data_IF_697296262958
#
_entry.id   IF_697296262958
#
_cell.length_a   1.000
_cell.length_b   1.000
_cell.length_c   1.000
_cell.angle_alpha   90.00
_cell.angle_beta   90.00
_cell.angle_gamma   90.00
#
_symmetry.space_group_name_H-M   'P 1'
#
loop_
_entity.id
_entity.type
_entity.pdbx_description
1 polymer ?
#
# COMPACT_ATOMS: atom_id res chain seq x y z
N UNK A 1 -37.24 -0.31 12.46
CA UNK A 1 -36.03 -1.15 11.84
C UNK A 1 -36.57 -1.92 10.15
N UNK A 2 -35.88 -1.08 8.94
CA UNK A 2 -36.05 -1.15 8.00
C UNK A 2 -35.57 0.31 7.12
N UNK A 3 -34.26 -0.43 6.66
CA UNK A 3 -33.92 0.23 5.21
C UNK A 3 -32.25 0.59 5.31
N UNK A 4 -31.64 0.49 6.37
CA UNK A 4 -30.20 -0.24 6.58
C UNK A 4 -29.45 -1.55 6.29
N UNK A 5 -30.63 -2.46 6.12
CA UNK A 5 -30.15 -4.01 5.67
C UNK A 5 -30.03 -4.25 3.95
N UNK A 6 -30.46 -3.26 3.21
CA UNK A 6 -30.60 -3.15 1.90
C UNK A 6 -29.55 -2.42 1.22
N UNK A 7 -28.80 -1.37 1.85
CA UNK A 7 -26.89 -1.62 0.97
C UNK A 7 -26.05 -2.64 1.70
N UNK A 8 -26.37 -3.34 2.43
CA UNK A 8 -25.21 -4.39 2.95
C UNK A 8 -25.01 -5.79 1.80
N UNK A 9 -26.63 -6.04 1.03
CA UNK A 9 -27.03 -6.20 -0.09
C UNK A 9 -26.96 -5.93 -1.43
N UNK A 10 -26.55 -5.28 -1.87
CA UNK A 10 -26.13 -4.21 -2.95
C UNK A 10 -24.76 -4.26 -2.99
N UNK A 11 -23.87 -4.68 -2.49
CA UNK A 11 -22.57 -4.75 -2.48
C UNK A 11 -21.49 -5.90 -3.33
N UNK A 12 -22.53 -7.01 -3.64
CA UNK A 12 -21.87 -7.78 -4.70
C UNK A 12 -22.83 -7.82 -6.36
N UNK A 13 -23.61 -6.61 -6.48
CA UNK A 13 -24.13 -6.39 -7.25
C UNK A 13 -23.18 -5.08 -8.33
N UNK A 14 -22.45 -4.84 -8.21
CA UNK A 14 -21.60 -3.55 -9.12
C UNK A 14 -20.55 -4.45 -9.16
N UNK A 15 -20.00 -5.33 -8.98
CA UNK A 15 -18.95 -6.26 -9.33
C UNK A 15 -19.39 -7.37 -11.24
N UNK A 16 -20.92 -6.97 -11.34
CA UNK A 16 -21.48 -7.53 -12.81
C UNK A 16 -21.74 -7.23 -13.80
N UNK A 17 -20.97 -5.65 -13.97
CA UNK A 17 -21.32 -4.85 -14.98
C UNK A 17 -19.85 -4.19 -15.66
N UNK A 18 -19.45 -5.50 -16.14
CA UNK A 18 -18.70 -5.17 -17.61
C UNK A 18 -19.04 -5.71 -19.00
N UNK A 19 -20.28 -5.19 -18.96
CA UNK A 19 -20.94 -5.65 -20.71
C UNK A 19 -19.89 -5.16 -21.65
N UNK A 20 -19.35 -5.94 -22.78
CA UNK A 20 -18.62 -5.73 -23.92
C UNK A 20 -17.39 -6.95 -24.30
N UNK A 21 -17.49 -7.97 -24.47
CA UNK A 21 -17.02 -8.19 -26.10
C UNK A 21 -17.20 -9.57 -26.14
N UNK A 22 -18.45 -10.18 -27.01
CA UNK A 22 -18.47 -11.37 -27.03
C UNK A 22 -17.11 -11.81 -27.86
N UNK A 23 -16.83 -12.88 -26.72
CA UNK A 23 -15.75 -14.56 -27.09
C UNK A 23 -16.25 -16.05 -26.69
N UNK A 24 -16.88 -16.39 -27.91
CA UNK A 24 -17.32 -17.67 -27.61
C UNK A 24 -16.51 -18.86 -27.67
N UNK A 25 -15.69 -18.94 -26.38
CA UNK A 25 -14.87 -20.24 -25.93
C UNK A 25 -14.44 -20.13 -24.26
N UNK A 26 -14.67 -21.01 -23.59
CA UNK A 26 -14.25 -21.00 -22.66
C UNK A 26 -12.85 -21.50 -22.33
N UNK A 27 -12.57 -22.60 -23.03
CA UNK A 27 -11.92 -23.66 -23.27
C UNK A 27 -10.53 -22.89 -24.06
N UNK A 28 -10.71 -21.97 -24.67
CA UNK A 28 -9.33 -21.21 -25.61
C UNK A 28 -8.83 -20.03 -24.83
N UNK A 29 -7.77 -19.30 -24.91
CA UNK A 29 -7.52 -18.25 -24.35
C UNK A 29 -7.38 -17.28 -25.97
N UNK A 30 -8.04 -16.21 -26.11
CA UNK A 30 -8.37 -15.20 -25.07
C UNK A 30 -9.98 -15.43 -24.66
N UNK A 31 -10.65 -15.38 -23.60
CA UNK A 31 -12.01 -15.86 -23.46
C UNK A 31 -12.74 -14.88 -22.15
N UNK A 32 -13.74 -15.42 -22.46
CA UNK A 32 -15.38 -14.34 -21.57
C UNK A 32 -14.72 -13.85 -19.76
N UNK A 33 -13.55 -14.36 -19.53
CA UNK A 33 -12.79 -14.19 -18.13
C UNK A 33 -11.10 -13.46 -17.78
N UNK A 34 -10.94 -13.29 -19.29
CA UNK A 34 -9.74 -12.95 -19.47
C UNK A 34 -10.01 -11.56 -20.50
N UNK A 35 -9.06 -10.46 -19.80
CA UNK A 35 -8.62 -9.51 -20.40
C UNK A 35 -8.40 -9.23 -21.66
N UNK A 36 -8.58 -9.90 -22.88
CA UNK A 36 -7.99 -10.74 -23.90
C UNK A 36 -6.08 -11.00 -24.17
N UNK A 37 -5.62 -10.62 -23.18
CA UNK A 37 -4.22 -11.04 -22.86
C UNK A 37 -3.98 -12.53 -24.14
N UNK A 38 -3.29 -12.31 -24.86
CA UNK A 38 -2.73 -13.69 -25.28
C UNK A 38 -1.52 -14.54 -24.16
N UNK A 39 -1.10 -13.22 -23.74
CA UNK A 39 0.00 -14.08 -22.78
C UNK A 39 -0.59 -14.14 -20.82
N UNK A 40 -0.99 -15.22 -20.94
CA UNK A 40 -1.83 -15.62 -19.64
C UNK A 40 -0.64 -16.80 -18.26
N UNK A 41 0.07 -15.87 -17.43
CA UNK A 41 0.63 -16.72 -16.67
C UNK A 41 0.07 -17.48 -15.51
N UNK A 42 0.07 -18.55 -15.46
CA UNK A 42 -0.42 -18.81 -14.02
C UNK A 42 -0.43 -18.65 -12.83
N UNK A 43 -1.67 -18.35 -11.78
CA UNK A 43 -0.99 -17.70 -10.99
C UNK A 43 -0.07 -18.75 -9.53
N UNK A 44 1.11 -18.49 -9.86
CA UNK A 44 1.61 -19.61 -9.18
C UNK A 44 2.65 -18.96 -8.31
N UNK A 45 3.41 -19.28 -7.28
CA UNK A 45 4.96 -18.63 -6.97
C UNK A 45 6.21 -18.68 -7.41
N UNK A 46 5.70 -18.56 -9.02
CA UNK A 46 6.81 -18.61 -9.88
C UNK A 46 7.17 -17.38 -10.20
N UNK A 47 5.67 -17.14 -10.60
CA UNK A 47 5.26 -16.00 -11.01
C UNK A 47 5.82 -14.41 -10.07
N UNK A 48 5.94 -14.48 -9.33
CA UNK A 48 6.46 -13.76 -7.82
C UNK A 48 7.20 -12.93 -8.68
N UNK A 49 7.02 -11.48 -8.27
CA UNK A 49 8.38 -10.61 -9.03
C UNK A 49 8.69 -9.75 -7.40
N UNK A 50 8.19 -9.60 -6.34
CA UNK A 50 8.07 -9.37 -5.34
C UNK A 50 8.51 -10.05 -3.89
N UNK A 51 8.86 -9.35 -2.91
CA UNK A 51 9.05 -9.90 -1.90
C UNK A 51 7.85 -9.73 -0.93
N UNK A 52 7.41 -9.92 -0.42
CA UNK A 52 5.93 -9.98 0.22
C UNK A 52 5.70 -10.12 1.76
N UNK A 53 6.91 -10.52 2.35
CA UNK A 53 6.84 -11.34 3.46
C UNK A 53 7.79 -10.24 3.99
N UNK A 54 7.21 -9.55 5.95
CA UNK A 54 8.64 -9.32 6.30
C UNK A 54 8.36 -9.60 7.81
N UNK A 55 9.41 -9.57 8.86
CA UNK A 55 9.17 -9.35 10.22
C UNK A 55 9.49 -8.53 10.71
N UNK A 56 9.08 -7.83 11.69
CA UNK A 56 9.28 -6.44 12.15
C UNK A 56 9.54 -6.77 13.98
N UNK A 57 10.35 -5.82 14.31
CA UNK A 57 10.80 -5.88 16.02
C UNK A 57 10.69 -4.06 16.27
N UNK A 58 10.07 -4.13 17.36
CA UNK A 58 10.23 -2.83 18.25
C UNK A 58 9.87 -2.38 19.40
N UNK A 59 10.09 -1.50 20.16
CA UNK A 59 9.34 -0.95 21.48
C UNK A 59 9.64 0.57 21.61
N UNK A 60 8.89 0.85 22.64
CA UNK A 60 9.11 2.15 23.15
C UNK A 60 8.05 2.60 24.13
N UNK A 61 7.46 3.47 24.26
CA UNK A 61 6.58 3.99 25.57
C UNK A 61 5.01 3.63 25.03
N UNK A 62 4.60 3.02 26.74
CA UNK A 62 2.91 2.92 26.74
C UNK A 62 2.79 3.61 27.99
N UNK A 63 1.39 4.28 27.41
CA UNK A 63 0.83 5.07 28.64
C UNK A 63 -0.89 4.58 28.67
N UNK A 64 -0.72 4.67 30.08
CA UNK A 64 -2.21 4.32 30.32
C UNK A 64 -2.92 6.02 30.26
N UNK A 65 -4.03 6.08 29.42
CA UNK A 65 -4.40 7.25 29.02
C UNK A 65 -5.90 7.48 28.99
N UNK A 66 -6.83 6.95 28.50
CA UNK A 66 -8.58 7.17 28.82
C UNK A 66 -9.04 5.93 29.63
N UNK A 67 -8.78 5.95 31.17
CA UNK A 67 -8.77 4.89 31.72
C UNK A 67 -9.14 6.21 33.29
N UNK A 68 -9.29 5.06 34.24
CA UNK A 68 -9.85 5.48 35.67
C UNK A 68 -7.95 5.81 36.76
N UNK A 69 -7.14 5.09 36.40
CA UNK A 69 -5.78 5.30 36.53
C UNK A 69 -4.85 5.69 35.08
N UNK A 70 -4.00 7.00 35.30
CA UNK A 70 -3.64 7.39 33.74
C UNK A 70 -2.37 7.26 34.39
N UNK A 71 -1.57 7.20 32.84
CA UNK A 71 0.13 7.53 33.18
C UNK A 71 0.51 9.40 33.59
N UNK A 72 -0.42 10.02 33.50
CA UNK A 72 -0.63 11.28 33.20
C UNK A 72 -1.25 11.69 34.62
N UNK A 73 0.21 11.92 35.77
CA UNK A 73 -0.74 12.41 37.21
C UNK A 73 0.45 13.73 37.69
N UNK A 74 -0.42 14.67 37.79
CA UNK A 74 0.06 15.93 38.94
C UNK A 74 1.20 16.38 37.60
N UNK A 75 0.85 16.52 36.58
CA UNK A 75 1.83 17.52 35.80
C UNK A 75 3.32 16.39 34.84
N UNK A 76 3.02 15.22 35.64
CA UNK A 76 3.98 14.13 35.07
C UNK A 76 3.66 12.93 34.75
N UNK A 77 4.57 12.31 33.79
CA UNK A 77 4.49 11.14 33.27
C UNK A 77 5.00 10.12 34.20
N UNK A 78 4.49 8.94 34.22
CA UNK A 78 4.69 7.56 34.49
C UNK A 78 4.95 6.65 33.43
N UNK A 79 6.26 6.66 33.14
CA UNK A 79 6.41 6.06 31.71
C UNK A 79 6.25 4.25 32.07
N UNK A 80 5.60 3.83 31.20
CA UNK A 80 5.52 2.42 30.56
C UNK A 80 6.47 2.01 29.53
N UNK A 81 6.55 0.38 29.82
CA UNK A 81 7.11 0.53 28.22
C UNK A 81 6.67 -0.73 27.51
N UNK A 82 6.65 -0.63 25.64
CA UNK A 82 5.90 -1.66 25.18
C UNK A 82 7.39 -2.77 24.42
N UNK A 83 7.02 -3.69 23.83
CA UNK A 83 7.95 -4.37 22.85
C UNK A 83 7.36 -5.35 21.89
N UNK A 84 7.06 -5.20 20.83
CA UNK A 84 6.41 -6.36 19.63
C UNK A 84 6.93 -6.91 18.81
N UNK A 85 7.01 -8.23 18.67
CA UNK A 85 7.87 -8.84 16.90
C UNK A 85 5.72 -8.91 16.31
N UNK A 86 6.45 -8.84 15.29
CA UNK A 86 5.24 -8.76 13.60
C UNK A 86 5.79 -9.39 13.03
N UNK A 87 4.72 -10.69 11.93
CA UNK A 87 4.75 -10.79 10.98
C UNK A 87 4.35 -10.61 9.92
N UNK A 88 4.18 -9.65 8.81
CA UNK A 88 3.57 -8.49 8.02
C UNK A 88 3.65 -9.83 6.48
N UNK A 89 2.58 -9.86 5.83
CA UNK A 89 2.10 -10.27 4.84
C UNK A 89 1.91 -9.26 3.73
N UNK A 90 2.28 -8.59 2.93
CA UNK A 90 1.95 -7.66 2.23
C UNK A 90 1.15 -8.37 1.05
N UNK A 91 -0.17 -7.60 1.14
CA UNK A 91 -1.40 -8.72 -0.03
C UNK A 91 -1.30 -7.70 -1.29
N UNK A 92 -1.49 -6.79 -1.53
CA UNK A 92 -0.84 -5.60 -2.13
C UNK A 92 0.15 -4.51 -2.08
N UNK A 93 0.40 -3.78 -3.31
CA UNK A 93 0.98 -2.77 -3.01
C UNK A 93 0.65 -1.27 -1.51
N UNK A 94 -0.76 -1.53 -1.77
CA UNK A 94 -1.26 -0.93 -0.73
C UNK A 94 -2.01 -1.45 0.52
N UNK A 95 -1.91 -2.48 0.26
CA UNK A 95 -2.73 -3.55 1.22
C UNK A 95 -1.97 -4.74 2.19
N UNK A 96 -1.76 -4.50 3.41
CA UNK A 96 -1.12 -6.01 3.91
C UNK A 96 -1.97 -6.44 5.29
N UNK A 97 -1.53 -8.32 5.86
CA UNK A 97 -1.87 -8.24 7.02
C UNK A 97 -0.88 -8.42 8.14
N UNK A 98 -1.05 -8.27 9.09
CA UNK A 98 0.42 -8.63 9.74
C UNK A 98 -0.53 -9.37 11.44
N UNK A 99 0.34 -10.27 11.89
CA UNK A 99 -0.16 -10.76 13.02
C UNK A 99 0.99 -10.39 13.97
N UNK A 100 0.39 -9.60 14.98
CA UNK A 100 1.84 -8.99 16.01
C UNK A 100 1.79 -9.55 17.60
N UNK A 101 2.55 -9.98 18.45
CA UNK A 101 2.73 -10.21 19.66
C UNK A 101 3.55 -9.27 20.15
N UNK A 102 2.70 -8.70 21.42
CA UNK A 102 3.06 -7.21 21.72
C UNK A 102 3.24 -8.07 23.47
N UNK A 103 3.85 -7.36 24.37
CA UNK A 103 4.05 -7.25 25.78
C UNK A 103 4.62 -5.86 26.31
N UNK A 104 4.22 -5.74 27.16
CA UNK A 104 4.73 -4.32 28.16
C UNK A 104 4.30 -3.96 29.67
N UNK A 105 4.61 -3.00 30.23
CA UNK A 105 4.08 -2.47 31.31
C UNK A 105 3.67 -0.41 31.46
N UNK A 106 2.61 -0.98 31.71
CA UNK A 106 2.39 0.31 31.77
C UNK A 106 2.33 0.61 33.38
N UNK A 107 2.45 2.05 33.44
CA UNK A 107 2.80 2.68 34.79
C UNK A 107 1.14 3.78 35.47
N UNK A 108 0.36 4.15 36.26
CA UNK A 108 -0.63 4.64 36.74
C UNK A 108 -0.78 5.14 37.73
N UNK A 109 -1.40 5.71 37.83
CA UNK A 109 -1.92 6.72 39.18
C UNK A 109 -3.50 7.32 39.21
N UNK A 110 -4.15 7.44 40.24
CA UNK A 110 -5.14 8.55 40.79
C UNK A 110 -5.17 8.48 41.84
N UNK A 111 -6.14 9.76 42.40
CA UNK A 111 -6.65 10.13 43.66
C UNK A 111 -8.42 9.90 43.88
N UNK A 112 -8.63 8.76 44.87
CA UNK A 112 -10.16 8.67 45.14
C UNK A 112 -10.17 10.13 45.93
N UNK A 113 -11.67 10.02 45.35
CA UNK A 113 -11.69 11.35 46.28
C UNK A 113 -12.16 11.27 48.17
N UNK A 114 -11.94 12.53 48.32
CA UNK A 114 -11.80 12.69 49.73
C UNK A 114 -11.06 13.64 50.23
N UNK A 115 -11.23 14.00 51.98
CA UNK A 115 -10.42 15.35 52.25
C UNK A 115 -9.01 14.73 52.44
N UNK A 116 -7.89 16.02 51.45
CA UNK A 116 -6.45 15.81 51.74
C UNK A 116 -5.96 15.52 52.79
N UNK A 117 -5.44 14.53 52.63
CA UNK A 117 -4.61 13.89 54.01
C UNK A 117 -5.18 13.81 55.04
N UNK A 118 -6.72 13.25 55.32
CA UNK A 118 -7.05 12.22 56.11
C UNK A 118 -7.72 11.26 55.86
N UNK A 119 -8.20 10.82 54.58
CA UNK A 119 -8.50 9.45 53.84
C UNK A 119 -8.07 8.96 52.46
N UNK A 120 -7.88 10.55 51.34
CA UNK A 120 -7.63 9.47 50.10
C UNK A 120 -6.07 9.81 50.13
N UNK A 121 -5.79 8.50 49.88
CA UNK A 121 -4.12 8.12 49.21
C UNK A 121 -3.89 8.47 48.16
N UNK A 122 -2.51 8.51 46.87
CA UNK A 122 -2.92 8.20 45.64
C UNK A 122 -2.36 6.70 45.27
N UNK A 123 -3.69 6.26 44.73
CA UNK A 123 -3.17 4.55 44.70
C UNK A 123 -2.13 4.90 43.05
N UNK A 124 -1.61 3.84 43.13
CA UNK A 124 -0.34 3.73 41.91
C UNK A 124 -0.56 2.14 41.75
N UNK A 125 -0.59 2.20 40.42
CA UNK A 125 -1.33 0.40 39.71
C UNK A 125 0.03 0.59 38.59
N UNK A 126 0.54 -0.71 37.88
CA UNK A 126 1.20 -1.21 37.47
C UNK A 126 0.13 -1.93 36.64
N UNK A 127 0.44 -2.20 34.93
CA UNK A 127 -0.33 -3.05 34.20
C UNK A 127 0.57 -3.85 33.66
N UNK A 128 0.77 -5.28 33.43
CA UNK A 128 1.72 -6.23 33.09
C UNK A 128 1.06 -6.79 31.71
N UNK A 129 0.91 -6.75 30.17
CA UNK A 129 0.24 -6.96 29.68
C UNK A 129 0.60 -7.81 28.59
N UNK A 130 0.31 -8.79 28.03
CA UNK A 130 0.76 -9.85 26.82
C UNK A 130 -0.68 -9.93 25.71
N UNK A 131 -0.30 -9.30 24.73
CA UNK A 131 -1.53 -9.39 23.67
C UNK A 131 -0.85 -10.12 21.92
N UNK A 132 -2.14 -11.06 21.69
CA UNK A 132 -1.94 -11.49 20.26
C UNK A 132 -2.99 -10.53 19.41
N UNK A 133 -2.14 -9.90 18.19
CA UNK A 133 -3.62 -9.42 17.55
C UNK A 133 -3.46 -9.48 15.44
N UNK A 134 -4.11 -9.66 15.05
CA UNK A 134 -4.34 -9.67 13.61
C UNK A 134 -4.77 -8.33 13.44
N UNK A 135 -3.65 -7.94 12.26
CA UNK A 135 -4.14 -6.46 12.08
C UNK A 135 -4.07 -6.22 10.58
N UNK A 136 -4.95 -5.61 10.05
CA UNK A 136 -5.00 -4.58 9.09
C UNK A 136 -3.68 -3.60 8.41
N UNK A 137 -2.61 -3.69 7.55
CA UNK A 137 -2.00 -2.46 7.44
C UNK A 137 -2.61 -1.80 5.81
N UNK A 138 -3.02 -0.69 5.89
CA UNK A 138 -2.97 0.17 4.62
C UNK A 138 -1.90 1.24 4.40
N UNK A 139 -0.82 1.22 3.10
CA UNK A 139 0.01 2.25 2.84
C UNK A 139 -0.33 3.35 2.30
N UNK A 140 -1.08 4.05 2.99
CA UNK A 140 -1.42 5.61 2.15
C UNK A 140 -0.78 5.86 1.31
N UNK A 141 0.70 5.95 1.49
CA UNK A 141 1.67 6.94 0.27
C UNK A 141 1.49 6.12 -1.34
N UNK A 142 0.94 4.67 -0.93
CA UNK A 142 1.14 4.09 -2.46
C UNK A 142 -0.61 3.93 -2.66
N UNK A 143 -1.53 4.29 -1.82
CA UNK A 143 -3.05 4.55 -2.07
C UNK A 143 -3.27 5.71 -2.76
N UNK A 144 -2.76 6.83 -2.43
CA UNK A 144 -2.57 8.56 -2.66
C UNK A 144 -1.75 8.94 -3.21
N UNK A 145 -0.47 7.57 -4.02
CA UNK A 145 0.11 8.37 -5.12
C UNK A 145 -0.44 9.06 -6.31
N UNK A 146 0.53 9.89 -6.56
CA UNK A 146 0.01 11.00 -7.84
C UNK A 146 0.97 10.00 -9.13
N UNK A 147 -0.39 10.05 -9.91
CA UNK A 147 0.40 9.01 -11.16
C UNK A 147 1.94 10.30 -11.95
N UNK A 148 1.85 11.53 -11.56
CA UNK A 148 2.70 12.08 -12.45
C UNK A 148 4.00 12.10 -11.45
N UNK A 149 3.77 11.33 -10.03
CA UNK A 149 5.06 11.71 -9.39
C UNK A 149 5.45 10.50 -9.56
N UNK A 150 6.90 10.44 -10.07
CA UNK A 150 8.05 9.42 -10.54
C UNK A 150 9.17 9.56 -9.55
N UNK A 151 9.07 10.43 -8.61
CA UNK A 151 10.23 10.15 -7.80
C UNK A 151 10.22 8.87 -6.76
N UNK A 152 11.39 8.11 -6.64
CA UNK A 152 11.33 7.07 -5.79
C UNK A 152 11.25 7.39 -4.00
N UNK A 153 9.79 7.32 -3.64
CA UNK A 153 9.46 7.37 -2.64
C UNK A 153 10.68 6.40 -1.42
N UNK A 154 10.88 6.99 -0.55
CA UNK A 154 11.78 6.12 0.66
C UNK A 154 10.89 6.75 2.04
N UNK A 155 10.00 7.13 1.99
CA UNK A 155 9.26 7.21 3.59
C UNK A 155 7.64 7.05 2.85
N UNK A 156 7.01 6.22 4.19
CA UNK A 156 5.60 6.22 3.37
C UNK A 156 4.80 5.84 4.74
N UNK A 157 3.95 6.53 5.15
CA UNK A 157 2.56 6.71 6.10
C UNK A 157 2.00 5.44 5.70
N UNK A 158 1.40 4.57 7.08
CA UNK A 158 0.37 3.90 6.79
C UNK A 158 -0.46 3.66 8.08
N UNK A 159 -1.42 3.14 8.09
CA UNK A 159 -2.66 3.31 9.07
C UNK A 159 -2.53 1.43 9.15
N UNK A 160 -2.89 1.43 10.35
CA UNK A 160 -3.13 0.11 11.61
C UNK A 160 -4.47 -0.02 11.75
N UNK A 161 -5.07 -1.47 11.49
CA UNK A 161 -6.16 -1.42 12.75
C UNK A 161 -6.40 -3.25 12.72
N UNK A 162 -7.02 -3.24 13.74
CA UNK A 162 -6.97 -5.01 14.19
C UNK A 162 -7.78 -5.03 15.58
N UNK A 163 -7.90 -6.46 15.64
CA UNK A 163 -8.62 -7.04 16.93
C UNK A 163 -7.45 -8.59 17.32
N UNK A 164 -7.26 -8.54 18.62
CA UNK A 164 -6.67 -9.60 19.36
C UNK A 164 -7.10 -10.14 20.54
N UNK A 165 -6.38 -11.07 21.34
CA UNK A 165 -6.88 -11.50 22.72
C UNK A 165 -5.72 -10.54 23.44
N UNK A 166 -6.16 -10.78 24.62
CA UNK A 166 -4.90 -9.58 25.66
C UNK A 166 -4.92 -10.51 27.13
N UNK A 167 -4.09 -10.61 27.66
CA UNK A 167 -3.61 -11.16 28.95
C UNK A 167 -2.81 -10.50 30.16
N UNK A 168 -3.53 -10.06 31.14
CA UNK A 168 -2.59 -8.89 31.87
C UNK A 168 -2.91 -9.08 33.40
N UNK A 169 -1.80 -8.41 33.99
CA UNK A 169 -1.41 -8.78 35.43
C UNK A 169 -1.74 -7.40 36.09
N UNK A 170 -2.57 -6.88 37.00
CA UNK A 170 -2.27 -5.84 37.63
C UNK A 170 -2.31 -5.48 39.04
N UNK A 171 -1.41 -4.91 39.23
CA UNK A 171 -1.06 -4.53 40.43
C UNK A 171 -1.45 -3.09 41.13
N UNK A 172 -2.24 -2.81 42.02
CA UNK A 172 -2.95 -1.47 42.41
C UNK A 172 -2.63 -1.14 43.97
N UNK A 173 -1.36 0.04 44.47
CA UNK A 173 -1.37 -0.26 45.72
C UNK A 173 -1.87 1.43 46.08
N UNK A 174 -2.51 1.47 47.86
CA UNK A 174 -2.65 3.08 48.03
C UNK A 174 -2.59 2.77 49.65
N UNK A 175 -2.23 3.78 49.88
CA UNK A 175 -2.45 4.42 51.46
C UNK A 175 -3.71 4.69 52.19
N UNK A 176 -4.30 4.21 51.47
CA UNK A 176 -5.82 4.42 52.09
C UNK A 176 -6.56 3.05 51.54
N UNK A 177 -7.32 2.29 50.69
CA UNK A 177 -8.10 1.19 50.86
C UNK A 177 -7.27 0.25 50.89
N UNK A 178 -6.18 -0.15 50.19
CA UNK A 178 -5.21 -1.38 49.68
C UNK A 178 -3.51 -0.79 50.30
N UNK A 179 -3.87 -0.44 51.71
CA UNK A 179 -2.68 -0.52 52.28
C UNK A 179 -1.59 -1.64 52.41
N UNK A 180 -0.40 -1.93 52.67
CA UNK A 180 -0.11 -3.08 53.04
C UNK A 180 -0.11 -2.95 54.36
N UNK A 181 -1.13 -3.85 55.29
CA UNK A 181 -1.01 -3.70 56.69
C UNK A 181 -1.07 -5.17 57.03
N UNK A 182 -0.26 -5.53 58.31
CA UNK A 182 -0.60 -6.60 58.91
C UNK A 182 -1.75 -7.05 59.61
N UNK A 183 -2.03 -5.61 60.22
CA UNK A 183 -3.33 -5.24 61.39
C UNK A 183 -4.63 -3.63 60.99
N UNK A 184 -5.42 -4.24 60.48
CA UNK A 184 -5.75 -4.79 59.81
C UNK A 184 -5.03 -5.87 58.92
N UNK A 185 -5.53 -7.23 58.57
CA UNK A 185 -4.75 -7.19 57.36
C UNK A 185 -5.55 -6.61 56.15
N UNK A 186 -4.36 -6.21 55.22
CA UNK A 186 -4.72 -5.44 53.67
C UNK A 186 -3.70 -5.96 52.73
N UNK A 187 -4.14 -6.52 51.80
CA UNK A 187 -3.08 -7.09 50.56
C UNK A 187 -3.18 -5.59 49.10
N UNK A 188 -2.27 -5.33 48.36
CA UNK A 188 -2.66 -4.49 47.10
C UNK A 188 -3.50 -5.45 46.67
N UNK A 189 -4.73 -4.98 45.56
CA UNK A 189 -5.22 -5.64 44.92
C UNK A 189 -4.55 -6.05 43.66
N UNK A 190 -4.82 -7.64 43.44
CA UNK A 190 -4.21 -7.50 42.57
C UNK A 190 -5.42 -8.49 41.22
N UNK A 191 -5.18 -7.78 40.14
CA UNK A 191 -6.04 -8.72 39.14
C UNK A 191 -5.22 -9.87 38.22
N UNK A 192 -5.85 -10.87 38.01
CA UNK A 192 -4.97 -11.79 36.41
C UNK A 192 -6.17 -12.08 35.78
N UNK A 193 -6.07 -11.38 34.56
CA UNK A 193 -6.64 -11.93 33.18
C UNK A 193 -5.99 -13.03 32.69
N UNK A 194 -6.02 -14.13 32.34
CA UNK A 194 -5.16 -14.67 31.42
C UNK A 194 -5.53 -14.60 30.37
N UNK A 195 -4.83 -14.78 29.22
CA UNK A 195 -5.11 -14.71 27.93
C UNK A 195 -5.56 -15.60 27.13
N UNK A 196 -7.39 -15.13 26.90
CA UNK A 196 -8.28 -15.54 26.87
C UNK A 196 -9.10 -14.95 25.30
N UNK A 197 -9.57 -16.01 24.43
CA UNK A 197 -10.53 -15.37 23.76
C UNK A 197 -11.87 -14.68 23.84
N UNK A 198 -11.92 -14.49 25.07
CA UNK A 198 -13.02 -13.78 25.54
C UNK A 198 -12.37 -12.63 26.16
N UNK A 199 -11.17 -12.32 26.54
CA UNK A 199 -10.58 -11.12 26.48
C UNK A 199 -9.92 -11.01 25.09
N UNK A 200 -11.12 -9.57 24.84
CA UNK A 200 -10.62 -9.34 23.35
C UNK A 200 -10.57 -7.60 23.05
N UNK A 201 -9.02 -7.43 22.43
CA UNK A 201 -8.98 -5.58 22.70
C UNK A 201 -8.87 -5.51 20.76
N UNK A 202 -9.14 -4.37 20.79
CA UNK A 202 -9.02 -3.37 19.50
C UNK A 202 -7.83 -2.61 19.56
N UNK A 203 -7.02 -2.25 18.21
CA UNK A 203 -6.28 -1.31 18.38
C UNK A 203 -6.09 -0.96 16.99
N UNK A 204 -5.58 0.46 17.17
CA UNK A 204 -5.90 1.30 16.03
C UNK A 204 -4.44 2.17 15.72
N UNK A 205 -3.73 2.13 14.75
CA UNK A 205 -2.44 3.50 15.04
C UNK A 205 -2.24 3.72 13.29
N UNK A 206 -0.96 4.78 13.70
CA UNK A 206 -0.23 4.81 12.13
C UNK A 206 1.38 4.78 12.25
N UNK A 207 1.86 4.54 11.48
CA UNK A 207 3.20 4.71 11.18
C UNK A 207 3.86 5.49 9.97
N UNK A 208 4.94 5.63 9.93
CA UNK A 208 5.73 6.11 9.31
C UNK A 208 6.99 5.51 8.96
N UNK A 209 7.55 4.74 8.28
CA UNK A 209 7.74 3.64 7.55
C UNK A 209 8.95 4.12 6.60
N UNK A 210 10.43 4.22 6.86
CA UNK A 210 11.40 4.50 6.50
C UNK A 210 12.36 3.19 5.31
N UNK A 211 12.62 3.49 4.08
CA UNK A 211 12.95 2.88 3.24
C UNK A 211 15.02 2.89 3.26
N UNK A 212 15.35 1.84 4.49
CA UNK A 212 16.81 2.21 4.67
C UNK A 212 17.53 1.02 3.44
N UNK A 213 17.04 -0.18 2.95
CA UNK A 213 17.56 -0.74 2.35
C UNK A 213 16.76 -1.68 1.57
N UNK A 214 16.63 -3.05 0.30
CA UNK A 214 16.32 -3.41 0.23
C UNK A 214 15.87 -4.60 1.38
N UNK A 215 16.47 -5.01 2.19
CA UNK A 215 16.27 -5.77 3.29
C UNK A 215 15.58 -5.12 4.55
N UNK A 216 16.08 -4.03 4.75
CA UNK A 216 15.97 -2.95 5.86
C UNK A 216 14.80 -2.18 5.93
N UNK A 217 13.84 -2.00 6.64
CA UNK A 217 13.20 -0.76 6.75
C UNK A 217 13.26 -0.34 8.35
N UNK A 218 13.20 0.94 8.79
CA UNK A 218 12.73 1.53 10.15
C UNK A 218 11.54 2.10 10.20
N UNK A 219 10.81 1.63 11.16
CA UNK A 219 9.38 2.26 11.40
C UNK A 219 9.45 2.99 12.60
N UNK A 220 8.56 4.21 13.15
CA UNK A 220 8.01 5.17 14.02
C UNK A 220 6.62 4.69 14.03
N UNK A 221 5.99 4.24 15.02
CA UNK A 221 4.52 4.07 14.86
C UNK A 221 3.91 4.31 15.95
N UNK A 222 2.67 4.88 16.04
CA UNK A 222 2.07 5.17 17.45
C UNK A 222 0.47 4.23 17.62
N UNK A 223 -0.13 3.73 18.32
CA UNK A 223 -0.96 2.36 18.70
C UNK A 223 -2.07 3.32 19.68
N UNK A 224 -2.61 3.24 19.57
CA UNK A 224 -3.83 3.26 20.70
C UNK A 224 -4.83 1.57 20.80
N UNK A 225 -4.45 1.24 21.57
CA UNK A 225 -5.73 0.30 22.14
C UNK A 225 -6.56 0.12 23.53
N UNK A 226 -8.01 -0.37 22.37
CA UNK A 226 -9.05 -0.43 23.54
C UNK A 226 -9.25 -1.45 23.87
N UNK A 227 -8.95 -2.06 25.43
CA UNK A 227 -8.71 -3.38 26.27
C UNK A 227 -10.19 -3.39 25.88
N UNK A 228 -11.40 -2.86 26.16
CA UNK A 228 -12.81 -3.70 26.08
C UNK A 228 -12.37 -3.46 27.79
N UNK A 229 -12.19 -3.48 28.78
CA UNK A 229 -12.16 -4.44 29.57
C UNK A 229 -11.48 -3.10 30.92
N UNK A 230 -12.16 -3.14 32.39
CA UNK A 230 -12.41 -1.93 33.19
C UNK A 230 -11.34 -2.41 34.22
N UNK A 231 -11.02 -3.75 34.01
CA UNK A 231 -10.14 -4.17 35.47
C UNK A 231 -8.91 -3.76 34.20
N UNK A 232 -8.19 -3.34 33.30
CA UNK A 232 -6.84 -3.31 32.84
C UNK A 232 -5.89 -2.33 33.55
N UNK A 233 -6.78 -1.19 33.62
CA UNK A 233 -5.77 -0.20 34.83
C UNK A 233 -5.15 -0.93 36.48
N UNK A 234 -6.18 -2.05 36.26
CA UNK A 234 -5.74 -2.27 37.89
C UNK A 234 -6.74 -1.30 38.90
N UNK A 235 -7.83 -0.17 38.40
CA UNK A 235 -8.75 0.05 39.20
C UNK A 235 -9.51 -0.84 40.20
N UNK A 236 -10.15 -1.75 39.65
CA UNK A 236 -11.00 -2.74 40.63
C UNK A 236 -11.11 -3.50 40.07
N UNK A 237 -12.24 -4.90 40.10
CA UNK A 237 -12.64 -5.80 39.73
C UNK A 237 -14.34 -5.42 39.22
N UNK A 238 -14.34 -5.70 38.06
CA UNK A 238 -15.78 -5.19 37.01
C UNK A 238 -17.06 -6.13 38.01
N UNK A 239 -17.87 -5.79 38.33
CA UNK A 239 -19.20 -6.42 38.64
C UNK A 239 -20.15 -5.48 39.35
N UNK A 240 -21.34 -5.61 39.54
CA UNK A 240 -22.96 -5.24 40.25
C UNK A 240 -22.44 -4.40 41.32
N UNK A 241 -21.09 -4.65 41.69
CA UNK A 241 -21.07 -3.97 43.22
C UNK A 241 -19.98 -2.80 42.75
N UNK A 242 -19.45 -2.66 41.91
CA UNK A 242 -18.16 -1.70 41.52
C UNK A 242 -18.37 -0.44 41.53
N UNK A 243 -20.16 -0.48 40.92
CA UNK A 243 -20.34 0.98 41.05
C UNK A 243 -21.77 1.65 41.82
N UNK A 244 -21.44 1.05 42.94
CA UNK A 244 -22.26 1.29 43.93
C UNK A 244 -21.60 1.87 45.39
N UNK A 245 -21.40 3.35 45.32
CA UNK A 245 -20.79 3.78 46.29
C UNK A 245 -21.07 3.14 47.92
N UNK A 246 -21.80 2.62 48.52
CA UNK A 246 -21.88 1.70 49.39
C UNK A 246 -21.33 0.27 49.77
N UNK A 247 -20.73 -0.14 48.68
CA UNK A 247 -19.65 -0.83 48.33
C UNK A 247 -18.28 -0.73 48.88
N UNK A 248 -17.72 -1.95 49.32
CA UNK A 248 -16.44 -2.75 50.21
C UNK A 248 -15.59 -2.38 48.71
N UNK A 249 -15.73 -2.52 47.97
CA UNK A 249 -14.91 -2.45 46.52
C UNK A 249 -14.10 -1.54 46.66
N UNK A 250 -13.19 -2.21 45.49
CA UNK A 250 -12.22 -0.55 45.31
C UNK A 250 -12.70 0.31 44.43
N UNK A 251 -12.96 1.37 44.91
CA UNK A 251 -13.58 2.52 44.30
C UNK A 251 -12.90 3.30 43.36
N UNK A 252 -11.81 2.77 42.57
CA UNK A 252 -11.08 3.63 41.55
C UNK A 252 -11.76 3.32 40.03
N UNK A 253 -12.44 2.27 40.16
CA UNK A 253 -13.47 2.27 38.49
C UNK A 253 -14.83 3.14 38.66
N UNK A 254 -14.93 3.46 39.97
CA UNK A 254 -16.19 4.89 39.93
C UNK A 254 -15.49 6.13 39.10
N UNK A 255 -14.29 6.92 38.83
CA UNK A 255 -13.91 7.78 38.95
C UNK A 255 -14.09 8.38 37.51
N UNK A 256 -13.83 7.12 36.58
CA UNK A 256 -14.42 7.34 35.09
C UNK A 256 -16.00 6.66 35.25
N UNK A 257 -16.65 7.28 33.95
CA UNK A 257 -17.53 6.45 33.87
C UNK A 257 -18.30 5.08 32.75
N UNK A 258 -16.39 5.32 32.39
CA UNK A 258 -16.05 4.44 30.51
C UNK A 258 -15.90 3.20 31.48
N UNK A 259 -16.47 2.13 30.64
CA UNK A 259 -15.67 0.56 30.84
C UNK A 259 -14.19 -0.48 30.71
N UNK A 260 -13.72 0.49 29.95
CA UNK A 260 -12.23 0.20 29.32
C UNK A 260 -11.34 1.52 29.30
N UNK A 261 -10.14 0.42 29.86
CA UNK A 261 -9.32 1.12 30.14
C UNK A 261 -8.13 1.45 28.63
N UNK A 262 -7.77 2.58 28.33
CA UNK A 262 -7.26 2.24 26.90
C UNK A 262 -6.07 3.04 27.11
N UNK A 263 -4.94 1.79 26.48
CA UNK A 263 -3.78 2.73 26.59
C UNK A 263 -3.08 3.14 25.09
N UNK A 264 -1.79 3.72 25.44
CA UNK A 264 -1.54 4.56 23.95
C UNK A 264 -0.28 4.00 23.97
N UNK A 265 0.93 3.62 22.79
CA UNK A 265 2.15 3.38 22.79
C UNK A 265 2.63 4.20 21.78
N UNK A 266 3.79 4.44 21.69
CA UNK A 266 5.05 5.36 20.69
C UNK A 266 5.88 4.46 20.65
N UNK A 267 6.32 3.43 19.42
CA UNK A 267 7.01 2.72 19.42
C UNK A 267 8.17 2.88 18.40
N UNK A 268 9.38 3.03 18.21
CA UNK A 268 10.56 2.70 17.20
C UNK A 268 10.66 1.17 16.89
N UNK A 269 10.78 1.00 15.45
CA UNK A 269 11.16 -0.62 15.37
C UNK A 269 11.67 -0.75 13.85
N UNK A 270 12.28 -1.71 13.56
CA UNK A 270 13.04 -2.41 12.10
C UNK A 270 12.16 -3.44 11.78
N UNK A 271 12.32 -3.11 10.36
CA UNK A 271 11.30 -4.60 9.32
C UNK A 271 12.31 -4.95 8.74
N UNK A 272 12.36 -6.17 8.73
CA UNK A 272 13.13 -7.22 8.13
C UNK A 272 12.63 -8.16 6.80
N UNK A 273 12.23 -7.61 5.27
CA UNK A 273 12.18 -7.98 4.21
C UNK A 273 12.39 -9.39 4.16
N UNK A 274 11.89 -10.30 3.75
CA UNK A 274 12.06 -11.74 3.24
C UNK A 274 11.73 -12.21 2.07
N UNK A 275 13.19 -12.60 1.38
CA UNK A 275 12.68 -13.17 -0.14
C UNK A 275 14.13 -12.77 -0.64
N UNK A 276 14.14 -13.27 -2.10
CA UNK A 276 15.13 -13.57 -3.24
C UNK A 276 14.94 -12.18 -3.91
N UNK A 277 14.02 -11.57 -4.04
CA UNK A 277 13.39 -10.35 -5.38
C UNK A 277 14.28 -9.16 -4.55
N UNK A 278 14.52 -8.08 -5.80
CA UNK A 278 15.07 -7.01 -5.09
C UNK A 278 14.14 -5.85 -4.51
N UNK A 279 13.01 -5.88 -5.22
CA UNK A 279 12.21 -5.31 -4.02
C UNK A 279 10.95 -5.39 -3.42
N UNK A 280 10.58 -5.35 -2.50
CA UNK A 280 9.37 -5.74 -1.30
C UNK A 280 8.33 -5.12 -1.83
N UNK A 281 6.75 -5.48 -2.43
CA UNK A 281 5.68 -5.29 -2.70
C UNK A 281 5.45 -3.36 -2.28
N UNK A 282 5.61 -3.83 -0.70
CA UNK A 282 4.82 -2.13 0.16
C UNK A 282 5.68 -1.31 -0.65
N UNK A 283 7.02 -1.43 -1.50
CA UNK A 283 7.92 -0.22 -1.88
C UNK A 283 7.92 -0.22 -3.64
N UNK A 284 6.97 -0.84 -3.92
CA UNK A 284 7.02 -0.74 -5.68
C UNK A 284 5.93 -0.09 -6.15
N UNK A 285 5.78 0.64 -6.97
CA UNK A 285 5.02 1.43 -7.85
C UNK A 285 4.74 0.60 -8.51
N UNK A 286 2.62 0.54 -8.63
CA UNK A 286 2.38 -0.68 -9.76
C UNK A 286 2.45 0.16 -11.04
N UNK A 287 2.65 1.39 -11.32
CA UNK A 287 2.50 1.49 -12.53
C UNK A 287 4.24 2.34 -13.26
N UNK A 288 5.02 1.74 -12.90
CA UNK A 288 6.62 1.59 -12.99
C UNK A 288 7.10 1.08 -14.28
N UNK A 289 6.41 0.02 -14.31
CA UNK A 289 6.30 -1.06 -15.23
C UNK A 289 6.05 -0.43 -17.21
N UNK A 290 4.23 0.34 -16.32
CA UNK A 290 3.71 0.54 -17.75
C UNK A 290 4.33 1.84 -18.36
N UNK A 291 5.12 2.90 -17.59
CA UNK A 291 6.19 3.93 -17.71
C UNK A 291 7.41 3.63 -18.25
N UNK A 292 8.00 2.61 -18.08
CA UNK A 292 9.22 2.09 -18.65
C UNK A 292 8.79 1.81 -20.04
N UNK A 293 7.80 1.05 -20.25
CA UNK A 293 7.16 0.68 -21.93
C UNK A 293 6.99 1.82 -22.35
N UNK A 294 6.31 2.75 -22.12
CA UNK A 294 5.87 3.97 -23.21
C UNK A 294 7.42 4.67 -22.92
N UNK A 295 7.81 4.72 -22.01
CA UNK A 295 9.14 5.69 -22.63
C UNK A 295 10.20 4.69 -23.28
N UNK A 296 10.31 3.49 -23.34
CA UNK A 296 10.96 2.70 -24.64
C UNK A 296 10.13 2.75 -26.32
N UNK A 297 8.66 2.81 -25.78
CA UNK A 297 8.33 2.82 -27.14
C UNK A 297 8.33 4.48 -27.81
N UNK A 298 8.47 5.09 -26.73
CA UNK A 298 8.21 6.62 -27.57
C UNK A 298 9.57 6.83 -28.01
N UNK A 299 11.16 6.41 -27.53
CA UNK A 299 12.18 6.38 -27.49
C UNK A 299 12.84 5.26 -28.49
N UNK A 300 11.55 4.47 -28.91
CA UNK A 300 12.10 3.21 -30.15
C UNK A 300 12.17 4.31 -31.75
N UNK A 301 13.15 4.18 -32.22
CA UNK A 301 13.39 4.88 -33.70
C UNK A 301 12.81 4.01 -34.17
N UNK A 302 11.34 4.67 -34.94
CA UNK A 302 10.75 4.26 -36.23
C UNK A 302 12.20 4.02 -37.54
N UNK A 303 12.27 2.88 -37.29
CA UNK A 303 12.97 2.00 -38.51
C UNK A 303 12.71 2.66 -40.00
N UNK A 304 12.96 3.99 -40.42
CA UNK A 304 12.56 4.17 -41.67
C UNK A 304 13.03 3.56 -42.88
N UNK A 305 12.46 2.20 -43.13
CA UNK A 305 12.55 1.44 -44.48
C UNK A 305 12.85 2.59 -45.53
N UNK A 306 14.25 2.97 -46.00
CA UNK A 306 14.24 3.19 -46.96
C UNK A 306 13.79 2.55 -48.61
N UNK A 307 12.83 3.12 -49.55
CA UNK A 307 12.55 2.15 -50.75
C UNK A 307 12.06 0.60 -50.31
N UNK A 308 11.27 0.64 -49.49
CA UNK A 308 10.24 -0.55 -48.87
C UNK A 308 9.97 -1.17 -50.18
N UNK A 309 9.52 -0.83 -51.28
CA UNK A 309 9.15 -1.56 -52.50
C UNK A 309 10.38 -1.49 -53.38
N UNK A 310 11.24 -1.34 -53.34
CA UNK A 310 12.64 -1.59 -54.39
C UNK A 310 12.99 -0.12 -55.18
N UNK A 311 13.45 -0.85 -56.34
CA UNK A 311 13.34 0.36 -57.36
C UNK A 311 13.75 -0.67 -58.63
N UNK A 312 12.36 -1.54 -58.97
CA UNK A 312 12.14 -1.90 -60.34
C UNK A 312 12.56 -2.31 -61.63
N UNK A 313 12.32 -0.55 -62.08
CA UNK A 313 13.03 -0.40 -63.27
C UNK A 313 14.50 0.01 -63.56
N UNK A 314 15.17 0.33 -62.49
CA UNK A 314 16.85 0.48 -62.14
C UNK A 314 16.93 2.15 -62.50
N UNK A 315 16.19 2.66 -62.54
CA UNK A 315 16.50 3.89 -63.14
C UNK A 315 16.93 5.25 -61.78
N UNK A 316 17.48 4.19 -60.70
CA UNK A 316 17.93 4.92 -59.40
C UNK A 316 17.25 5.94 -58.85
N UNK A 317 15.65 6.21 -58.79
CA UNK A 317 14.67 6.27 -57.58
C UNK A 317 13.78 4.89 -57.41
N UNK A 318 13.57 5.26 -55.77
CA UNK A 318 12.82 4.26 -55.36
C UNK A 318 11.02 4.15 -55.99
N UNK A 319 10.66 3.19 -56.27
CA UNK A 319 9.36 2.65 -56.62
C UNK A 319 8.90 3.57 -55.22
N UNK A 320 8.87 4.02 -54.16
CA UNK A 320 7.93 4.77 -53.23
C UNK A 320 7.64 6.27 -53.41
N UNK A 321 8.83 6.64 -54.02
CA UNK A 321 8.82 8.07 -54.36
C UNK A 321 9.21 8.46 -56.00
N UNK A 322 9.31 7.27 -56.56
CA UNK A 322 9.05 7.45 -58.47
C UNK A 322 7.81 7.69 -58.88
N UNK A 323 7.99 8.59 -59.49
CA UNK A 323 6.59 9.00 -60.39
C UNK A 323 6.42 8.29 -62.02
N UNK A 324 7.18 7.69 -62.81
CA UNK A 324 7.21 6.66 -63.71
C UNK A 324 7.93 5.34 -63.52
N UNK A 325 7.49 4.71 -62.93
CA UNK A 325 7.60 2.99 -62.25
C UNK A 325 8.11 2.16 -63.19
N UNK A 326 8.12 2.53 -64.95
CA UNK A 326 9.04 2.18 -65.90
C UNK A 326 9.36 2.58 -66.55
N UNK A 327 10.19 3.36 -66.64
CA UNK A 327 11.24 4.64 -67.04
C UNK A 327 12.09 3.08 -68.18
N UNK A 328 12.31 3.61 -69.14
CA UNK A 328 12.94 2.63 -70.23
C UNK A 328 14.63 3.07 -69.72
N UNK A 329 14.90 1.76 -69.66
CA UNK A 329 16.28 1.42 -69.32
C UNK A 329 17.23 1.99 -70.29
N UNK A 330 18.04 2.65 -69.74
CA UNK A 330 19.41 3.39 -69.95
C UNK A 330 18.45 5.26 -70.26
N UNK A 331 16.98 5.37 -69.84
CA UNK A 331 16.77 6.76 -69.67
C UNK A 331 17.59 7.64 -68.82
N UNK A 332 18.11 8.75 -69.00
CA UNK A 332 17.92 9.68 -68.17
C UNK A 332 17.13 10.11 -66.96
N UNK A 333 17.02 10.43 -65.94
CA UNK A 333 15.63 10.35 -65.07
C UNK A 333 15.94 11.59 -63.97
N UNK A 334 14.85 12.98 -63.68
CA UNK A 334 14.98 13.51 -62.82
C UNK A 334 15.07 12.97 -61.57
N UNK A 335 14.82 14.11 -60.38
CA UNK A 335 14.98 13.60 -58.83
C UNK A 335 13.38 12.60 -58.62
N UNK A 336 12.40 12.74 -59.32
CA UNK A 336 11.30 12.12 -58.92
C UNK A 336 11.07 10.77 -59.72
N UNK A 337 12.41 10.49 -60.98
CA UNK A 337 11.79 9.05 -61.67
C UNK A 337 11.69 8.82 -63.09
N UNK A 338 11.36 10.15 -63.51
CA UNK A 338 10.50 10.41 -64.87
C UNK A 338 12.03 11.09 -65.53
N UNK A 339 11.80 10.20 -66.87
CA UNK A 339 12.48 10.33 -68.01
C UNK A 339 12.74 11.82 -68.28
N UNK A 340 14.05 12.34 -68.73
CA UNK A 340 14.25 13.55 -69.33
C UNK A 340 13.79 14.33 -70.69
N UNK A 341 12.96 15.01 -71.15
CA UNK A 341 12.55 15.47 -71.97
C UNK A 341 12.84 16.94 -71.89
N UNK A 342 13.88 17.23 -72.76
CA UNK A 342 14.57 18.56 -72.57
C UNK A 342 13.73 19.76 -73.07
N UNK A 343 13.28 19.45 -74.50
CA UNK A 343 12.28 20.44 -75.38
C UNK A 343 11.22 20.19 -74.96
N UNK A 344 10.57 19.14 -74.77
CA UNK A 344 9.22 18.66 -73.89
C UNK A 344 8.14 18.61 -75.16
N UNK A 345 8.86 17.95 -75.98
CA UNK A 345 8.01 17.55 -77.59
C UNK A 345 7.31 16.14 -77.02
N UNK A 346 7.59 15.96 -75.77
CA UNK A 346 6.75 14.40 -75.73
C UNK A 346 7.56 13.47 -76.10
N UNK A 347 8.63 13.30 -76.92
CA UNK A 347 9.52 12.08 -76.94
C UNK A 347 11.02 12.45 -75.79
N UNK A 348 11.23 11.63 -74.72
CA UNK A 348 12.33 11.18 -74.23
C UNK A 348 13.57 11.72 -75.26
N UNK A 349 14.57 11.89 -73.97
CA UNK A 349 16.13 12.43 -74.51
C UNK A 349 16.65 10.85 -74.90
N UNK A 350 16.52 10.20 -74.68
CA UNK A 350 17.01 8.75 -74.86
C UNK A 350 16.85 8.26 -76.42
N UNK A 351 15.36 8.59 -76.76
CA UNK A 351 14.79 8.22 -78.46
C UNK A 351 14.83 9.64 -78.91
N UNK A 352 14.96 10.83 -78.59
CA UNK A 352 15.06 12.23 -79.32
C UNK A 352 16.47 12.21 -79.60
N UNK A 353 16.72 12.64 -81.20
CA UNK A 353 17.73 12.48 -82.12
C UNK A 353 18.36 14.52 -81.93
N UNK A 354 17.27 15.36 -81.45
CA UNK A 354 17.34 16.39 -81.56
C UNK A 354 16.76 17.31 -80.21
N UNK A 355 17.39 16.99 -78.91
CA UNK A 355 17.38 17.07 -77.83
C UNK A 355 16.97 18.39 -76.99
N UNK A 356 16.93 19.29 -78.08
CA UNK A 356 17.07 20.71 -76.92
C UNK A 356 16.23 21.75 -78.53
N UNK A 357 15.23 20.59 -79.36
CA UNK A 357 14.65 21.46 -80.38
C UNK A 357 13.74 20.70 -80.90
N UNK A 358 12.35 21.19 -80.07
CA UNK A 358 11.07 20.44 -80.45
C UNK A 358 10.66 19.73 -81.64
N UNK A 359 10.28 18.34 -82.71
CA UNK A 359 9.90 17.37 -82.69
C UNK A 359 8.72 16.83 -82.84
N UNK A 360 8.31 16.21 -83.81
CA UNK A 360 7.16 14.85 -84.24
C UNK A 360 7.49 14.05 -83.37
N UNK A 361 7.51 12.66 -83.06
CA UNK A 361 7.65 11.39 -82.46
C UNK A 361 8.34 10.46 -83.72
N UNK A 362 7.07 10.60 -85.22
CA UNK A 362 7.52 10.44 -86.18
C UNK A 362 9.52 10.74 -87.05
N UNK A 363 9.40 11.55 -86.26
CA UNK A 363 10.73 11.90 -86.78
C UNK A 363 11.88 11.84 -85.61
N UNK A 364 11.75 11.12 -84.87
CA UNK A 364 12.70 10.80 -83.51
C UNK A 364 12.79 12.27 -82.77
N UNK A 365 11.72 13.03 -82.76
CA UNK A 365 11.95 14.55 -82.24
C UNK A 365 12.73 15.40 -82.69
N UNK A 366 13.28 15.34 -84.22
CA UNK A 366 13.49 16.70 -84.73
C UNK A 366 12.44 17.23 -85.36
N UNK A 367 13.08 18.54 -85.94
CA UNK A 367 12.04 19.49 -86.97
C UNK A 367 11.58 18.57 -88.35
N UNK A 368 10.71 18.36 -88.66
CA UNK A 368 10.33 18.46 -89.75
C UNK A 368 10.48 19.99 -90.31
N UNK A 369 11.06 19.41 -91.58
CA UNK A 369 12.01 21.02 -92.60
C UNK A 369 10.82 22.14 -92.64
#
# INVERSE_FOLDING_TARGET
>A
MKLGLLLLAALPIATYAQDSISVNSSDKYPNTFSSGSANVQPFDNKARRFNDWSISVGGGAAFMTHSDLTSFYDGKVNWGYNAYVSIDKQISHTFGLSLIYQRGETKQKAQLEGAAGQAAGVGVADTKYNQIALMGDVNFSNLLRRVDNHSPYRWALHGYAGIGVQGYNTSLHDNNEFRWSTTPHRIPLFIKQDLDINSIFYQFGVGLKYKVSKLVDIEARTMYILSGDDEFDGGGWSGPADYDPASKVSKYNMINKHRSDNMWTVNLGVSFKLGKHLSHLAWHDPLQEAYYRTNVLENATTDFVVCEKGDNDNDGVCDDWDRELNTPAGARVDGAGVALDMDLDGVIDLYDKCVTVPGPADNNGCPTK
#
